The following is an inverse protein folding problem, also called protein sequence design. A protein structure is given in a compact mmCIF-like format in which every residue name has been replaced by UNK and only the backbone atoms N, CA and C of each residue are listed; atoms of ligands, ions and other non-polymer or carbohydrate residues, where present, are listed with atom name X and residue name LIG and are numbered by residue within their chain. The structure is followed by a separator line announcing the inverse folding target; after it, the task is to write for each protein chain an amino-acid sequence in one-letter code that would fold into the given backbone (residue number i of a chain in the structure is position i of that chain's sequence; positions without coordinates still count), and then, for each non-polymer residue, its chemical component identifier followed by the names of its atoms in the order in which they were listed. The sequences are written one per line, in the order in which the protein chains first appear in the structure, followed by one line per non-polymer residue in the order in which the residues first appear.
data_IF_570171344772
#
_entry.id   IF_570171344772
#
_cell.length_a   1.000
_cell.length_b   1.000
_cell.length_c   1.000
_cell.angle_alpha   90.00
_cell.angle_beta   90.00
_cell.angle_gamma   90.00
#
_symmetry.space_group_name_H-M   'P 1'
#
loop_
_entity.id
_entity.type
_entity.pdbx_description
1 polymer ?
#
# COMPACT_ATOMS: atom_id res chain seq x y z
N UNK A 1 -27.64 0.10 -5.56
CA UNK A 1 -27.02 0.07 -6.74
C UNK A 1 -27.91 0.37 -7.77
N UNK A 2 -27.88 1.18 -9.22
CA UNK A 2 -28.66 1.25 -9.95
C UNK A 2 -28.87 0.19 -10.93
N UNK A 3 -29.98 0.06 -11.63
CA UNK A 3 -29.63 -1.71 -12.29
C UNK A 3 -28.88 -1.77 -12.91
N UNK A 4 -28.20 -0.77 -14.11
CA UNK A 4 -26.87 -1.19 -15.37
C UNK A 4 -25.83 -1.15 -14.38
N UNK A 5 -25.52 -0.68 -12.77
CA UNK A 5 -24.28 -0.92 -12.37
C UNK A 5 -24.53 -2.32 -11.91
N UNK A 6 -25.76 -2.85 -11.51
CA UNK A 6 -25.72 -4.19 -10.89
C UNK A 6 -25.17 -4.87 -12.02
N UNK A 7 -25.80 -4.90 -13.15
CA UNK A 7 -25.47 -5.88 -14.56
C UNK A 7 -23.93 -6.18 -14.92
N UNK A 8 -23.66 -4.75 -14.56
CA UNK A 8 -22.00 -4.36 -14.59
C UNK A 8 -21.33 -5.44 -14.33
N UNK A 9 -21.81 -5.33 -13.11
CA UNK A 9 -21.07 -6.03 -11.69
C UNK A 9 -21.05 -7.38 -12.18
N UNK A 10 -22.13 -7.94 -12.16
CA UNK A 10 -22.64 -9.52 -12.39
C UNK A 10 -21.68 -10.10 -14.13
N UNK A 11 -21.70 -9.21 -14.94
CA UNK A 11 -21.09 -9.35 -16.26
C UNK A 11 -19.69 -9.39 -15.69
N UNK A 12 -18.90 -8.38 -14.99
CA UNK A 12 -17.40 -8.90 -14.53
C UNK A 12 -17.17 -9.83 -13.57
N UNK A 13 -18.44 -10.68 -12.52
CA UNK A 13 -18.23 -11.82 -11.93
C UNK A 13 -18.48 -12.73 -12.62
N UNK A 14 -18.79 -13.12 -13.75
CA UNK A 14 -19.00 -14.26 -15.05
C UNK A 14 -17.99 -15.17 -14.98
N UNK A 15 -18.37 -15.93 -14.73
CA UNK A 15 -16.64 -17.23 -15.51
C UNK A 15 -16.15 -16.96 -16.40
N UNK A 16 -17.37 -16.17 -17.69
CA UNK A 16 -16.48 -15.87 -19.12
C UNK A 16 -15.64 -14.70 -18.68
N UNK A 17 -16.25 -14.21 -18.15
CA UNK A 17 -15.45 -13.12 -18.08
C UNK A 17 -13.78 -13.11 -17.71
N UNK A 18 -14.01 -13.43 -16.07
CA UNK A 18 -12.84 -14.14 -15.33
C UNK A 18 -12.15 -15.12 -16.51
N UNK A 19 -12.24 -16.02 -16.66
CA UNK A 19 -11.64 -16.74 -17.81
C UNK A 19 -10.62 -15.81 -19.00
N UNK A 20 -11.37 -14.78 -19.41
CA UNK A 20 -10.62 -14.26 -20.50
C UNK A 20 -9.84 -13.18 -19.79
N UNK A 21 -10.20 -13.05 -18.71
CA UNK A 21 -9.24 -11.94 -18.36
C UNK A 21 -7.98 -12.82 -17.52
N UNK A 22 -7.82 -13.73 -16.98
CA UNK A 22 -6.97 -14.91 -16.83
C UNK A 22 -5.62 -15.13 -17.68
N UNK A 23 -6.76 -15.30 -18.88
CA UNK A 23 -5.98 -15.64 -19.87
C UNK A 23 -4.75 -14.28 -20.12
N UNK A 24 -4.75 -13.43 -19.51
CA UNK A 24 -3.95 -12.28 -19.79
C UNK A 24 -3.11 -12.26 -18.37
N UNK A 25 -2.84 -13.16 -17.69
CA UNK A 25 -1.85 -12.99 -16.41
C UNK A 25 -0.79 -13.80 -16.81
N UNK A 26 0.53 -12.49 -16.52
CA UNK A 26 1.91 -13.16 -17.08
C UNK A 26 2.46 -12.63 -15.28
N UNK A 27 3.17 -14.50 -15.46
CA UNK A 27 3.45 -14.48 -14.06
C UNK A 27 5.35 -13.62 -14.53
N UNK A 28 4.74 -12.56 -12.68
CA UNK A 28 6.25 -12.24 -12.84
C UNK A 28 6.87 -12.30 -11.29
N UNK A 29 8.24 -12.69 -12.43
CA UNK A 29 9.51 -13.37 -11.39
C UNK A 29 9.46 -14.34 -10.71
N UNK A 30 10.37 -14.32 -9.88
CA UNK A 30 10.35 -15.54 -8.82
C UNK A 30 9.74 -15.14 -7.33
N UNK A 31 8.58 -13.99 -7.16
CA UNK A 31 7.97 -14.84 -5.84
C UNK A 31 6.87 -14.40 -6.44
N UNK A 32 6.06 -15.26 -7.19
CA UNK A 32 4.90 -15.93 -8.00
C UNK A 32 3.88 -14.94 -7.67
N UNK A 33 3.79 -13.74 -7.75
CA UNK A 33 2.96 -13.01 -8.16
C UNK A 33 2.19 -12.79 -9.30
N UNK A 34 0.62 -13.44 -9.58
CA UNK A 34 0.19 -12.59 -10.67
C UNK A 34 -0.05 -11.17 -11.35
N UNK A 35 0.39 -11.02 -12.47
CA UNK A 35 -0.02 -9.82 -12.85
C UNK A 35 -0.63 -9.51 -14.31
N UNK A 36 -1.61 -8.63 -14.31
CA UNK A 36 -2.28 -8.52 -15.46
C UNK A 36 -1.93 -6.81 -15.90
N UNK A 37 -1.67 -6.90 -17.42
CA UNK A 37 -1.10 -5.52 -17.39
C UNK A 37 -2.82 -4.51 -17.52
N UNK A 38 -2.49 -3.07 -16.85
CA UNK A 38 -2.78 -2.41 -16.66
C UNK A 38 -4.04 -2.31 -18.35
N UNK A 39 -3.23 -1.81 -19.22
CA UNK A 39 -4.43 -1.85 -20.24
C UNK A 39 -5.17 -3.16 -20.76
N UNK A 40 -4.78 -4.31 -20.37
CA UNK A 40 -5.39 -5.52 -20.65
C UNK A 40 -6.81 -5.52 -19.55
N UNK A 41 -6.26 -5.01 -18.35
CA UNK A 41 -7.94 -4.71 -17.65
C UNK A 41 -8.65 -3.56 -18.20
N UNK A 42 -7.82 -2.47 -18.67
CA UNK A 42 -8.88 -1.24 -18.98
C UNK A 42 -9.63 -1.51 -20.60
N UNK A 43 -9.05 -2.38 -20.98
CA UNK A 43 -9.16 -2.66 -22.75
C UNK A 43 -10.95 -3.82 -22.33
N UNK A 44 -10.62 -4.58 -21.40
CA UNK A 44 -11.86 -5.38 -21.10
C UNK A 44 -13.00 -3.87 -19.93
N UNK A 45 -12.97 -3.40 -19.54
CA UNK A 45 -14.13 -2.46 -18.90
C UNK A 45 -14.49 -1.88 -19.87
N UNK A 46 -13.63 -1.19 -20.79
CA UNK A 46 -14.56 -0.27 -21.56
C UNK A 46 -15.45 -1.15 -22.81
N UNK A 47 -14.51 -2.47 -23.14
CA UNK A 47 -15.56 -3.41 -23.80
C UNK A 47 -16.98 -3.76 -23.27
N UNK A 48 -17.00 -4.05 -21.76
CA UNK A 48 -18.28 -4.04 -21.26
C UNK A 48 -18.73 -2.38 -21.14
N UNK A 49 -18.50 -1.47 -20.51
CA UNK A 49 -19.05 -0.15 -20.53
C UNK A 49 -17.95 1.15 -21.56
N UNK A 50 -18.76 0.97 -22.55
CA UNK A 50 -18.00 2.12 -23.67
C UNK A 50 -17.89 3.66 -23.77
N UNK A 51 -19.46 3.84 -22.40
CA UNK A 51 -18.97 5.28 -22.45
C UNK A 51 -18.49 5.61 -21.00
N UNK A 52 -17.77 4.39 -20.36
CA UNK A 52 -17.15 5.08 -19.26
C UNK A 52 -15.83 6.56 -19.09
N UNK A 53 -15.99 7.06 -18.98
CA UNK A 53 -15.43 8.19 -18.43
C UNK A 53 -14.10 8.00 -17.17
N UNK A 54 -12.46 7.94 -17.39
CA UNK A 54 -12.08 7.86 -16.42
C UNK A 54 -11.14 9.29 -16.51
N UNK A 55 -10.45 10.04 -15.02
CA UNK A 55 -10.29 11.26 -14.93
C UNK A 55 -8.68 10.89 -13.69
N UNK A 56 -7.55 11.24 -14.20
CA UNK A 56 -6.58 11.66 -13.34
C UNK A 56 -6.66 12.91 -12.08
N UNK A 57 -6.55 12.87 -11.35
CA UNK A 57 -6.85 13.96 -10.49
C UNK A 57 -5.47 15.06 -10.18
N UNK A 58 -5.75 16.55 -10.48
CA UNK A 58 -4.75 17.13 -10.41
C UNK A 58 -4.59 17.91 -9.40
N UNK A 59 -3.56 18.65 -9.03
CA UNK A 59 -3.73 19.25 -7.59
C UNK A 59 -3.03 20.39 -8.08
N UNK A 60 -3.05 21.76 -7.47
CA UNK A 60 -2.32 22.61 -7.49
C UNK A 60 -1.39 22.93 -6.09
N UNK A 61 -0.12 23.18 -6.19
CA UNK A 61 0.78 23.24 -5.15
C UNK A 61 1.84 24.29 -5.36
N UNK A 62 1.58 25.02 -4.30
CA UNK A 62 3.02 26.33 -4.08
C UNK A 62 4.18 25.83 -3.83
N UNK A 63 5.03 25.99 -5.28
CA UNK A 63 6.53 25.41 -5.02
C UNK A 63 7.50 26.82 -4.79
N UNK A 64 8.00 26.46 -3.94
CA UNK A 64 9.44 27.64 -3.30
C UNK A 64 10.21 27.24 -4.14
N UNK A 65 11.19 27.95 -4.99
CA UNK A 65 12.64 27.59 -5.57
C UNK A 65 13.35 28.91 -5.35
N UNK A 66 14.73 28.71 -4.84
CA UNK A 66 15.32 29.76 -4.78
C UNK A 66 14.60 31.45 -4.38
N UNK A 67 13.49 31.11 -3.23
CA UNK A 67 13.01 32.17 -2.58
C UNK A 67 11.70 32.60 -3.66
N UNK A 68 11.41 32.47 -4.86
CA UNK A 68 10.78 32.67 -5.71
C UNK A 68 9.33 31.53 -5.79
N UNK A 69 7.79 31.91 -4.95
CA UNK A 69 7.04 30.54 -5.02
C UNK A 69 6.69 31.10 -6.28
N UNK A 70 6.18 30.26 -7.26
CA UNK A 70 5.66 29.63 -8.59
C UNK A 70 4.30 28.42 -8.19
N UNK A 71 3.45 28.77 -9.03
CA UNK A 71 2.29 27.83 -9.02
C UNK A 71 2.14 26.94 -9.56
N UNK A 72 2.18 25.58 -9.39
CA UNK A 72 2.09 24.02 -10.04
C UNK A 72 1.20 23.81 -10.55
N UNK A 73 0.45 23.04 -11.37
CA UNK A 73 -0.54 21.67 -11.12
C UNK A 73 0.53 20.60 -11.24
N UNK A 74 0.50 19.49 -9.86
CA UNK A 74 0.72 18.03 -10.22
C UNK A 74 -0.21 17.08 -10.35
N UNK A 75 0.34 16.12 -10.66
CA UNK A 75 -0.59 15.18 -10.41
C UNK A 75 -0.29 14.02 -9.57
N UNK A 76 -0.28 14.31 -8.41
CA UNK A 76 0.11 13.63 -7.04
C UNK A 76 -0.16 14.99 -5.75
N UNK A 77 -0.19 14.71 -4.74
CA UNK A 77 -0.46 15.33 -3.53
C UNK A 77 0.26 14.22 -2.33
N UNK A 78 0.31 15.27 -1.21
CA UNK A 78 0.72 14.75 -0.21
C UNK A 78 2.39 15.51 0.39
N UNK A 79 3.60 14.97 1.01
CA UNK A 79 4.74 15.31 1.57
C UNK A 79 5.20 14.56 1.61
N UNK A 80 7.09 14.60 1.76
CA UNK A 80 7.78 14.29 2.08
C UNK A 80 8.05 13.04 3.73
N UNK A 81 7.06 13.65 4.68
CA UNK A 81 7.45 12.75 5.34
C UNK A 81 5.72 12.32 5.46
N UNK A 82 4.79 12.03 4.97
CA UNK A 82 3.71 11.31 4.52
C UNK A 82 3.75 10.21 3.57
N UNK A 83 4.63 10.85 2.56
CA UNK A 83 4.11 10.23 1.14
C UNK A 83 3.56 10.82 0.10
N UNK A 84 3.27 10.61 -0.77
CA UNK A 84 2.96 10.91 -2.04
C UNK A 84 1.87 10.05 -2.54
N UNK A 85 0.52 10.67 -3.20
CA UNK A 85 -0.23 10.05 -3.28
C UNK A 85 -0.82 10.12 -4.87
N UNK A 86 -1.45 9.32 -5.45
CA UNK A 86 -2.28 10.10 -7.08
C UNK A 86 -3.98 9.50 -6.94
N UNK A 87 -4.70 10.45 -7.28
CA UNK A 87 -6.10 9.44 -7.14
C UNK A 87 -6.78 9.54 -8.73
N UNK A 88 -7.63 9.02 -8.85
CA UNK A 88 -8.21 8.25 -9.82
C UNK A 88 -9.65 8.80 -10.18
N UNK A 89 -10.63 9.00 -10.60
CA UNK A 89 -11.96 8.72 -10.65
C UNK A 89 -12.41 8.02 -12.12
N UNK A 90 -13.43 6.84 -11.80
CA UNK A 90 -13.96 6.07 -13.13
C UNK A 90 -15.54 6.51 -13.03
N UNK A 91 -16.15 7.31 -13.84
CA UNK A 91 -17.62 7.79 -14.55
C UNK A 91 -18.62 6.16 -15.02
N UNK A 92 -19.16 5.93 -14.56
CA UNK A 92 -19.77 4.77 -15.79
C UNK A 92 -20.99 4.79 -15.18
N UNK A 93 -22.68 4.60 -16.42
CA UNK A 93 -23.72 4.86 -16.13
C UNK A 93 -24.11 6.40 -14.96
N UNK A 94 -23.24 7.22 -14.79
CA UNK A 94 -23.80 8.32 -13.92
C UNK A 94 -22.96 8.29 -13.06
N UNK A 95 -22.47 7.00 -12.34
CA UNK A 95 -21.91 6.65 -10.88
C UNK A 95 -20.30 7.35 -11.57
N UNK A 96 -19.75 7.91 -10.00
CA UNK A 96 -18.48 8.33 -10.33
C UNK A 96 -18.29 7.48 -8.62
N UNK A 97 -16.77 6.63 -9.08
CA UNK A 97 -16.33 6.39 -7.68
C UNK A 97 -14.61 6.54 -8.16
N UNK A 98 -13.93 7.60 -6.94
CA UNK A 98 -13.01 7.83 -6.72
C UNK A 98 -12.11 6.63 -5.87
N UNK A 99 -10.77 6.69 -6.50
CA UNK A 99 -9.51 5.66 -5.74
C UNK A 99 -8.49 6.20 -5.63
N UNK A 100 -7.58 6.38 -4.08
CA UNK A 100 -6.45 7.06 -4.41
C UNK A 100 -5.37 6.28 -3.41
N UNK A 101 -4.22 6.26 -4.13
CA UNK A 101 -3.09 5.09 -3.90
C UNK A 101 -2.15 5.98 -3.69
N UNK A 102 -1.16 5.07 -2.90
CA UNK A 102 0.47 5.41 -2.49
C UNK A 102 1.24 5.51 -3.48
N UNK A 103 2.98 6.48 -3.95
CA UNK A 103 3.47 6.49 -5.00
C UNK A 103 4.38 5.15 -4.05
N UNK A 104 5.14 4.33 -4.73
CA UNK A 104 5.87 3.55 -4.22
C UNK A 104 6.81 3.95 -4.64
N UNK A 105 8.01 4.08 -3.91
CA UNK A 105 9.56 3.78 -4.07
C UNK A 105 10.12 2.56 -5.12
N UNK A 106 11.26 2.20 -4.80
CA UNK A 106 11.94 0.73 -5.49
C UNK A 106 11.09 -0.01 -5.17
N UNK A 107 10.40 -0.18 -3.93
CA UNK A 107 9.08 -1.79 -3.98
C UNK A 107 8.12 -1.41 -3.37
N UNK A 108 7.20 -2.27 -3.08
CA UNK A 108 5.90 -2.05 -2.46
C UNK A 108 6.23 -2.09 -1.23
N UNK A 109 7.06 -1.93 -0.30
CA UNK A 109 7.32 -1.78 1.09
C UNK A 109 7.76 -0.45 1.65
N UNK A 110 7.75 0.10 0.32
CA UNK A 110 9.08 1.62 0.82
C UNK A 110 7.83 2.81 -0.02
N UNK A 111 7.73 4.16 0.59
CA UNK A 111 7.25 5.25 -0.42
C UNK A 111 7.91 5.87 -0.97
N UNK A 112 7.83 6.64 -1.82
CA UNK A 112 8.69 7.16 -2.57
C UNK A 112 8.25 8.75 -2.02
N UNK A 113 9.64 9.18 -1.53
CA UNK A 113 9.59 10.50 -0.93
C UNK A 113 10.06 11.61 -1.57
N UNK A 114 10.48 11.18 -3.12
CA UNK A 114 10.47 12.12 -4.07
C UNK A 114 10.08 11.47 -5.37
N UNK A 115 8.79 11.83 -5.73
CA UNK A 115 8.33 10.97 -6.54
C UNK A 115 8.60 11.05 -8.13
N UNK A 116 9.30 10.02 -8.84
CA UNK A 116 9.98 10.48 -10.19
C UNK A 116 8.42 9.80 -11.24
N UNK A 117 9.18 10.64 -12.33
CA UNK A 117 7.76 10.00 -13.46
C UNK A 117 7.73 9.04 -13.91
N UNK A 118 8.18 7.58 -13.84
CA UNK A 118 8.02 6.52 -13.98
C UNK A 118 6.91 6.18 -13.06
N UNK A 119 7.11 6.25 -11.37
CA UNK A 119 6.52 5.97 -10.38
C UNK A 119 5.57 6.68 -10.11
N UNK A 120 4.96 7.88 -10.66
CA UNK A 120 4.11 9.00 -10.61
C UNK A 120 2.98 8.00 -11.63
N UNK A 121 3.52 7.56 -12.99
CA UNK A 121 3.27 6.97 -14.20
C UNK A 121 2.42 5.74 -13.55
N UNK A 122 3.13 4.63 -13.18
CA UNK A 122 2.97 3.53 -12.55
C UNK A 122 1.71 3.56 -11.40
N UNK A 123 1.91 4.31 -10.79
CA UNK A 123 1.28 4.69 -9.48
C UNK A 123 -0.40 4.97 -9.65
N UNK A 124 -0.38 5.82 -10.86
CA UNK A 124 -1.13 6.74 -11.87
C UNK A 124 -2.28 5.09 -12.47
N UNK A 125 -1.56 4.07 -13.04
CA UNK A 125 -1.93 3.18 -14.21
C UNK A 125 -2.78 2.29 -12.83
N UNK A 126 -2.17 1.86 -11.98
CA UNK A 126 -2.18 0.89 -11.04
C UNK A 126 -3.32 0.91 -9.79
N UNK A 127 -3.67 3.02 -9.36
CA UNK A 127 -4.69 3.16 -9.14
C UNK A 127 -5.88 3.16 -10.03
N UNK A 128 -5.79 3.40 -11.24
CA UNK A 128 -7.18 3.13 -12.30
C UNK A 128 -7.86 1.49 -12.10
N UNK A 129 -6.89 0.88 -12.46
CA UNK A 129 -7.10 -0.80 -12.37
C UNK A 129 -7.72 -0.80 -11.04
N UNK A 130 -7.61 -0.40 -10.03
CA UNK A 130 -8.14 -0.71 -8.64
C UNK A 130 -9.33 0.12 -8.67
N UNK A 131 -9.44 1.25 -8.99
CA UNK A 131 -10.66 1.85 -9.09
C UNK A 131 -11.63 0.80 -10.31
N UNK A 132 -11.14 0.48 -11.53
CA UNK A 132 -12.60 -0.41 -12.19
C UNK A 132 -12.39 -1.80 -11.00
N UNK A 133 -11.56 -2.15 -10.10
CA UNK A 133 -12.24 -2.90 -9.36
C UNK A 133 -12.87 -2.93 -8.46
N UNK A 134 -13.65 -1.54 -8.17
CA UNK A 134 -14.51 -1.05 -7.80
C UNK A 134 -16.11 -1.21 -8.43
N UNK A 135 -15.76 -1.01 -9.23
CA UNK A 135 -17.07 -1.68 -10.30
C UNK A 135 -17.23 -3.40 -10.46
N UNK A 136 -16.28 -3.66 -10.09
CA UNK A 136 -16.09 -5.56 -10.30
C UNK A 136 -15.50 -6.06 -11.24
N UNK A 137 -14.15 -5.30 -11.88
CA UNK A 137 -13.40 -5.54 -12.72
C UNK A 137 -12.32 -6.26 -12.22
N UNK A 138 -11.87 -7.12 -12.50
CA UNK A 138 -10.70 -8.33 -11.78
C UNK A 138 -10.53 -7.72 -10.32
N UNK A 139 -11.50 -7.76 -9.31
CA UNK A 139 -11.69 -7.40 -8.37
C UNK A 139 -10.41 -8.55 -7.52
N UNK A 140 -10.89 -9.96 -7.62
CA UNK A 140 -9.99 -11.06 -7.60
C UNK A 140 -8.19 -10.97 -7.68
N UNK A 141 -8.08 -10.18 -8.23
CA UNK A 141 -6.69 -9.92 -8.50
C UNK A 141 -5.59 -8.86 -7.27
N UNK A 142 -6.42 -8.40 -6.54
CA UNK A 142 -6.22 -7.76 -5.88
C UNK A 142 -6.19 -8.23 -4.25
N UNK A 143 -6.89 -8.93 -4.26
CA UNK A 143 -7.03 -9.81 -2.71
C UNK A 143 -6.03 -10.92 -2.33
N UNK A 144 -5.17 -11.51 -3.40
CA UNK A 144 -4.04 -11.72 -3.45
C UNK A 144 -2.77 -10.97 -3.33
N UNK A 145 -2.84 -9.56 -3.80
CA UNK A 145 -1.96 -9.02 -3.45
C UNK A 145 -1.93 -8.33 -2.38
N UNK A 146 -3.36 -7.59 -1.99
CA UNK A 146 -3.55 -7.72 -0.23
C UNK A 146 -2.68 -8.16 0.92
N UNK A 147 -3.31 -9.23 0.48
CA UNK A 147 -2.34 -10.11 1.60
C UNK A 147 -1.57 -10.72 1.35
N UNK A 148 -0.11 -10.49 -0.04
CA UNK A 148 1.54 -10.28 0.55
C UNK A 148 1.82 -9.10 1.10
N UNK A 149 0.88 -7.88 0.52
CA UNK A 149 1.53 -6.56 1.44
C UNK A 149 1.56 -6.88 2.78
N UNK A 150 0.35 -7.21 3.25
CA UNK A 150 0.27 -7.31 4.67
C UNK A 150 1.53 -7.82 5.23
N UNK A 151 1.64 -9.15 5.10
CA UNK A 151 2.40 -9.89 5.22
C UNK A 151 3.90 -9.74 4.89
N UNK A 152 3.99 -8.22 4.03
CA UNK A 152 5.17 -7.84 4.08
C UNK A 152 5.30 -6.73 5.03
N UNK A 153 4.59 -6.05 5.21
CA UNK A 153 4.45 -5.16 6.61
C UNK A 153 4.71 -5.57 7.71
N UNK A 154 3.91 -6.63 8.27
CA UNK A 154 4.50 -7.78 9.56
C UNK A 154 6.12 -8.15 10.23
N UNK A 155 6.80 -7.29 8.76
CA UNK A 155 8.34 -7.96 8.56
C UNK A 155 9.73 -6.26 8.33
N UNK A 156 8.44 -5.70 8.10
CA UNK A 156 9.08 -3.97 8.27
C UNK A 156 9.53 -3.77 9.61
N UNK A 157 11.05 -3.44 10.09
CA UNK A 157 11.56 -2.50 11.45
C UNK A 157 11.01 -1.47 10.75
N UNK A 158 9.67 -0.81 12.02
CA UNK A 158 9.67 0.04 11.77
C UNK A 158 10.77 1.23 12.44
N UNK A 159 11.71 1.44 11.52
CA UNK A 159 12.53 2.73 11.73
C UNK A 159 12.09 3.77 12.19
N UNK A 160 11.93 3.92 13.43
CA UNK A 160 11.36 4.97 14.17
C UNK A 160 12.56 6.04 14.15
N UNK A 161 12.69 7.25 13.23
CA UNK A 161 13.65 8.41 13.55
C UNK A 161 13.29 8.84 14.30
N UNK A 162 12.37 8.90 15.50
CA UNK A 162 12.30 9.70 16.64
C UNK A 162 13.43 9.04 17.29
N UNK A 163 14.00 9.92 18.57
CA UNK A 163 15.02 9.02 19.68
C UNK A 163 13.84 8.82 20.50
N UNK A 164 13.95 7.82 21.10
CA UNK A 164 13.50 6.52 21.86
C UNK A 164 12.86 7.55 23.35
N UNK A 165 13.77 8.56 23.75
CA UNK A 165 13.36 9.16 24.28
C UNK A 165 12.21 10.32 24.69
N UNK A 166 12.15 10.67 23.15
CA UNK A 166 10.57 11.10 22.89
C UNK A 166 9.06 10.24 23.06
N UNK A 167 9.45 8.75 22.78
CA UNK A 167 8.17 7.95 22.67
C UNK A 167 7.64 7.60 23.74
N UNK A 168 8.56 7.77 24.86
CA UNK A 168 8.35 7.43 25.95
C UNK A 168 7.58 8.25 26.92
N UNK A 169 7.90 9.80 26.75
CA UNK A 169 7.44 10.72 26.94
C UNK A 169 5.50 10.66 26.12
N UNK A 170 5.57 10.79 24.75
CA UNK A 170 4.82 10.30 24.55
C UNK A 170 3.36 9.36 24.95
N UNK A 171 3.86 7.96 25.31
CA UNK A 171 3.19 7.44 25.41
C UNK A 171 2.89 7.28 26.80
N UNK A 172 3.43 8.04 27.76
CA UNK A 172 3.12 8.31 29.03
C UNK A 172 1.81 9.25 29.42
N UNK A 173 2.00 10.45 28.37
CA UNK A 173 0.92 11.28 28.01
C UNK A 173 -0.34 10.65 28.01
N UNK A 174 -0.37 9.77 26.61
CA UNK A 174 -1.65 9.36 25.97
C UNK A 174 -2.03 8.09 26.73
N UNK A 175 -1.35 7.25 27.60
CA UNK A 175 -1.77 5.87 28.07
C UNK A 175 -1.72 5.62 29.63
N UNK A 176 -1.87 6.62 30.44
CA UNK A 176 -1.94 7.22 31.84
C UNK A 176 -1.13 5.65 32.30
N UNK A 177 0.08 5.85 32.66
CA UNK A 177 0.83 4.61 33.16
C UNK A 177 0.89 3.83 34.11
N UNK A 178 1.36 2.58 33.39
CA UNK A 178 1.77 1.72 33.91
C UNK A 178 3.51 1.06 34.06
N UNK A 179 4.21 1.31 34.89
CA UNK A 179 5.67 0.83 34.23
C UNK A 179 5.47 -0.68 33.79
N UNK A 180 5.97 -0.46 32.55
CA UNK A 180 6.30 -1.78 31.89
C UNK A 180 8.09 -2.05 32.10
N UNK A 181 8.39 -2.83 32.84
CA UNK A 181 9.56 -3.76 33.63
C UNK A 181 10.57 -4.06 31.66
N UNK A 182 11.47 -3.29 31.76
CA UNK A 182 11.72 -3.41 30.16
C UNK A 182 13.23 -4.56 30.71
N UNK A 183 12.88 -6.11 30.45
CA UNK A 183 13.83 -6.80 30.69
C UNK A 183 14.96 -6.44 29.95
N UNK A 184 16.17 -6.08 30.74
CA UNK A 184 17.46 -6.43 30.12
C UNK A 184 18.33 -7.83 29.62
N UNK A 185 19.60 -7.70 28.10
CA UNK A 185 19.55 -9.27 28.35
C UNK A 185 20.91 -9.62 29.03
N UNK A 186 21.12 -10.17 29.85
CA UNK A 186 22.25 -10.49 30.57
C UNK A 186 23.61 -10.34 29.84
N UNK A 187 23.93 -10.57 28.67
CA UNK A 187 24.89 -10.70 27.74
C UNK A 187 25.23 -9.56 27.53
N UNK A 188 24.81 -8.53 27.32
CA UNK A 188 25.15 -7.30 26.70
C UNK A 188 24.17 -5.82 26.71
N UNK A 189 23.52 -6.13 27.91
CA UNK A 189 22.48 -5.41 28.43
C UNK A 189 21.68 -4.45 27.48
N UNK A 190 21.76 -5.09 26.12
CA UNK A 190 20.93 -4.61 24.99
C UNK A 190 19.24 -5.25 25.63
N UNK A 191 18.62 -4.47 25.28
CA UNK A 191 16.72 -4.96 25.61
C UNK A 191 16.74 -6.40 24.74
N UNK A 192 15.28 -6.82 25.51
CA UNK A 192 15.00 -8.53 25.18
C UNK A 192 14.06 -8.13 24.58
N UNK A 193 13.18 -8.40 23.33
CA UNK A 193 11.94 -8.41 22.52
C UNK A 193 10.74 -9.49 22.19
N UNK A 194 9.77 -9.88 22.54
CA UNK A 194 9.18 -10.76 22.48
C UNK A 194 9.12 -11.35 20.79
N UNK A 195 9.09 -12.21 20.73
CA UNK A 195 9.27 -13.37 18.88
C UNK A 195 8.57 -14.67 19.08
N UNK A 196 8.12 -14.98 18.34
CA UNK A 196 6.92 -15.58 18.37
C UNK A 196 7.80 -16.56 17.06
N UNK A 197 7.70 -17.60 17.19
CA UNK A 197 8.27 -19.05 16.61
C UNK A 197 7.00 -20.19 16.48
N UNK A 198 7.38 -21.05 15.29
CA UNK A 198 6.33 -22.38 15.28
C UNK A 198 6.74 -23.34 16.68
N UNK A 199 7.05 -22.88 17.89
CA UNK A 199 7.03 -23.55 19.24
C UNK A 199 6.93 -22.96 20.17
N UNK A 200 5.98 -21.96 19.98
CA UNK A 200 5.99 -20.77 20.99
C UNK A 200 6.63 -19.18 20.91
N UNK A 201 6.37 -18.76 21.96
CA UNK A 201 6.47 -16.92 21.91
C UNK A 201 8.00 -17.14 22.92
N UNK A 202 9.26 -16.17 23.08
CA UNK A 202 10.18 -16.02 23.69
C UNK A 202 10.70 -14.85 23.40
N UNK A 203 11.24 -14.44 24.38
CA UNK A 203 11.88 -13.39 24.39
C UNK A 203 13.45 -13.31 23.60
N UNK A 204 13.64 -12.20 23.03
CA UNK A 204 15.17 -12.89 22.00
C UNK A 204 15.74 -11.16 21.98
N UNK A 205 17.46 -10.87 22.62
CA UNK A 205 18.29 -9.99 22.21
C UNK A 205 17.64 -9.12 20.88
N UNK A 206 17.83 -7.84 21.02
CA UNK A 206 17.83 -6.96 19.78
C UNK A 206 18.85 -6.92 19.49
N UNK A 207 20.33 -7.12 19.97
CA UNK A 207 21.77 -7.58 19.88
C UNK A 207 21.92 -8.41 18.35
N UNK A 208 20.51 -9.40 17.94
CA UNK A 208 21.45 -10.25 16.97
C UNK A 208 22.12 -9.37 15.77
N UNK A 209 22.60 -10.19 15.29
CA UNK A 209 23.10 -11.20 15.24
C UNK A 209 24.25 -11.52 15.90
N UNK A 210 24.74 -10.33 16.41
CA UNK A 210 26.08 -10.06 17.58
C UNK A 210 25.37 -11.13 19.09
N UNK A 211 24.80 -10.36 19.49
CA UNK A 211 24.35 -11.32 20.74
C UNK A 211 22.94 -12.43 19.97
N UNK A 212 23.61 -13.82 20.64
CA UNK A 212 22.23 -15.09 20.41
C UNK A 212 21.15 -15.04 21.73
N UNK A 213 21.40 -13.94 22.51
CA UNK A 213 20.17 -14.39 23.75
C UNK A 213 19.17 -14.74 23.73
N UNK A 214 18.61 -15.36 24.13
CA UNK A 214 17.06 -15.88 24.24
C UNK A 214 16.52 -16.31 25.58
N UNK A 215 15.26 -16.59 25.87
CA UNK A 215 14.25 -16.78 27.24
C UNK A 215 13.27 -17.08 26.75
N UNK A 216 12.95 -18.12 27.12
CA UNK A 216 11.18 -18.60 27.03
C UNK A 216 10.38 -17.55 27.72
N UNK A 217 9.40 -17.39 27.16
CA UNK A 217 8.38 -16.47 28.29
C UNK A 217 7.90 -17.40 28.78
N UNK A 218 7.26 -17.27 30.10
CA UNK A 218 6.56 -18.67 30.91
C UNK A 218 5.10 -17.99 30.92
#
# INVERSE_FOLDING_TARGET
MTEPIAKLYSRFQSKEFRDDLAQCIQAKGSKGMDYVPWSNVMDRFFRECPTAEYKFHEYPVDLTEGGVTVKRILPYTGDSKHGYFVTTSITCYGITRSMTSPIYGKTFATIALTPQANQIHNAQMRCLCKNAAMFGCGIELWTREEATQLAAEDTIPVETGIPEEKIIEVATEVFGGSEVEIETCPKCDSQLTQKSSKFGTFLACVGYPTCKFTKPVA
#
